data_IF_032178129035
#
_entry.id   IF_032178129035
#
_cell.length_a   1.000
_cell.length_b   1.000
_cell.length_c   1.000
_cell.angle_alpha   90.00
_cell.angle_beta   90.00
_cell.angle_gamma   90.00
#
_symmetry.space_group_name_H-M   'P 1'
#
loop_
_entity.id
_entity.type
_entity.pdbx_description
1 polymer ?
#
# COMPACT_ATOMS: atom_id res chain seq x y z
N UNK A 1 -17.12 -74.57 -8.66
CA UNK A 1 -15.73 -73.79 -8.66
C UNK A 1 -16.29 -72.09 -7.56
N UNK A 2 -15.73 -72.03 -6.31
CA UNK A 2 -14.95 -71.03 -6.27
C UNK A 2 -15.44 -69.57 -6.13
N UNK A 3 -15.48 -68.57 -5.81
CA UNK A 3 -15.11 -68.53 -3.52
C UNK A 3 -15.43 -67.17 -3.75
N UNK A 4 -16.21 -66.95 -2.40
CA UNK A 4 -15.93 -66.05 -1.77
C UNK A 4 -16.15 -64.53 -1.84
N UNK A 5 -17.13 -63.45 -0.83
CA UNK A 5 -16.94 -62.81 0.41
C UNK A 5 -16.00 -61.50 0.05
N UNK A 6 -16.42 -60.04 0.01
CA UNK A 6 -15.69 -59.03 1.26
C UNK A 6 -16.45 -58.06 0.46
N UNK A 7 -17.41 -57.53 1.78
CA UNK A 7 -17.50 -56.94 3.15
C UNK A 7 -16.69 -55.48 3.19
N UNK A 8 -17.61 -54.57 3.39
CA UNK A 8 -17.36 -53.08 3.92
C UNK A 8 -16.29 -52.84 4.43
N UNK A 9 -15.66 -51.80 3.67
CA UNK A 9 -14.93 -50.67 3.84
C UNK A 9 -14.89 -49.87 2.98
N UNK A 10 -15.74 -48.59 3.58
CA UNK A 10 -15.77 -47.04 2.75
C UNK A 10 -16.89 -46.31 3.15
N UNK A 11 -17.02 -45.87 4.32
CA UNK A 11 -17.56 -45.18 5.72
C UNK A 11 -17.08 -44.75 6.22
N UNK A 12 -15.45 -44.67 6.81
CA UNK A 12 -15.00 -43.80 7.42
C UNK A 12 -13.92 -43.12 7.09
N UNK A 13 -14.07 -42.88 6.12
CA UNK A 13 -12.62 -41.91 5.55
C UNK A 13 -13.37 -40.12 4.86
N UNK A 14 -14.54 -40.07 4.86
CA UNK A 14 -15.45 -39.11 4.50
C UNK A 14 -15.61 -37.83 5.94
N UNK A 15 -15.69 -38.75 6.94
CA UNK A 15 -16.08 -37.96 8.09
C UNK A 15 -14.97 -37.17 8.47
N UNK A 16 -13.48 -37.39 8.30
CA UNK A 16 -12.24 -37.23 8.59
C UNK A 16 -12.13 -35.95 8.03
N UNK A 17 -12.47 -35.82 6.64
CA UNK A 17 -12.43 -34.49 5.78
C UNK A 17 -12.97 -33.05 6.59
N UNK A 18 -14.47 -33.73 7.11
CA UNK A 18 -15.37 -32.62 7.33
C UNK A 18 -14.41 -31.94 8.22
N UNK A 19 -14.30 -33.20 9.68
CA UNK A 19 -13.82 -32.30 11.08
C UNK A 19 -12.39 -31.79 10.56
N UNK A 20 -11.40 -31.88 9.83
CA UNK A 20 -10.22 -31.33 9.36
C UNK A 20 -10.23 -29.66 8.80
N UNK A 21 -11.62 -29.70 7.90
CA UNK A 21 -11.63 -28.64 7.47
C UNK A 21 -12.43 -27.74 8.28
N UNK A 22 -13.19 -28.13 9.63
CA UNK A 22 -13.47 -27.45 10.96
C UNK A 22 -12.91 -27.35 12.07
N UNK A 23 -11.52 -27.92 11.48
CA UNK A 23 -10.73 -27.85 12.68
C UNK A 23 -9.59 -26.52 12.25
N UNK A 24 -8.99 -26.57 11.04
CA UNK A 24 -8.43 -25.65 10.02
C UNK A 24 -9.21 -24.37 10.63
N UNK A 25 -11.13 -24.25 10.54
CA UNK A 25 -11.91 -23.34 10.51
C UNK A 25 -11.73 -22.91 12.04
N UNK A 26 -11.09 -23.94 13.19
CA UNK A 26 -10.67 -23.81 14.50
C UNK A 26 -9.77 -23.07 14.98
N UNK A 27 -8.35 -23.08 14.17
CA UNK A 27 -6.92 -22.88 14.32
C UNK A 27 -7.37 -20.84 14.71
N UNK A 28 -6.94 -21.28 16.46
CA UNK A 28 -6.49 -19.57 16.97
C UNK A 28 -6.17 -18.57 16.21
N UNK A 29 -6.48 -17.60 16.16
CA UNK A 29 -5.69 -16.71 15.19
C UNK A 29 -4.39 -16.65 15.70
N UNK A 30 -3.23 -16.39 14.62
CA UNK A 30 -2.22 -16.36 14.31
C UNK A 30 -2.03 -15.30 15.42
N UNK A 31 -0.06 -15.27 16.15
CA UNK A 31 0.00 -14.76 16.93
C UNK A 31 0.26 -12.89 16.41
N UNK A 32 0.27 -13.02 15.14
CA UNK A 32 -0.23 -11.71 14.61
C UNK A 32 -1.61 -11.24 14.84
N UNK A 33 -2.31 -11.60 14.31
CA UNK A 33 -3.96 -11.19 14.46
C UNK A 33 -4.18 -11.29 16.30
N UNK A 34 -3.67 -11.65 17.15
CA UNK A 34 -3.95 -11.51 18.41
C UNK A 34 -3.42 -10.40 18.73
N UNK A 35 -1.79 -10.00 17.96
CA UNK A 35 -1.20 -8.70 18.36
C UNK A 35 -2.41 -7.43 17.68
N UNK A 36 -2.82 -7.77 16.70
CA UNK A 36 -3.33 -6.67 16.17
C UNK A 36 -4.73 -6.10 16.84
N UNK A 37 -5.20 -7.34 17.30
CA UNK A 37 -6.62 -6.92 18.14
C UNK A 37 -6.37 -6.50 19.35
N UNK A 38 -5.37 -6.47 20.16
CA UNK A 38 -4.84 -5.50 21.28
C UNK A 38 -4.27 -4.40 20.47
N UNK A 39 -4.07 -4.06 19.55
CA UNK A 39 -3.72 -2.58 19.06
C UNK A 39 -4.99 -2.01 18.66
N UNK A 40 -5.53 -2.81 18.10
CA UNK A 40 -6.96 -2.09 18.19
C UNK A 40 -7.69 -1.46 19.11
N UNK A 41 -7.94 -2.16 20.46
CA UNK A 41 -8.32 -2.27 21.33
C UNK A 41 -7.94 -1.10 21.97
N UNK A 42 -6.33 -1.03 22.12
CA UNK A 42 -5.99 0.15 22.79
C UNK A 42 -6.22 1.24 21.59
N UNK A 43 -6.19 1.31 20.43
CA UNK A 43 -6.54 2.24 19.45
C UNK A 43 -7.88 3.14 19.73
N UNK A 44 -8.57 2.37 20.50
CA UNK A 44 -9.91 3.37 20.91
C UNK A 44 -9.78 4.19 22.44
N UNK A 45 -8.62 3.86 22.79
CA UNK A 45 -8.45 5.03 24.56
C UNK A 45 -7.38 5.84 23.66
N UNK A 46 -6.40 5.22 23.13
CA UNK A 46 -5.41 6.09 23.15
C UNK A 46 -5.37 7.14 21.81
N UNK A 47 -5.19 8.33 21.72
CA UNK A 47 -5.12 9.16 20.37
C UNK A 47 -4.03 8.85 19.93
N UNK A 48 -2.72 8.24 20.04
CA UNK A 48 -1.45 8.09 19.54
C UNK A 48 -1.27 6.75 18.94
N UNK A 49 -2.41 5.59 19.05
CA UNK A 49 -2.19 4.71 18.69
C UNK A 49 -3.27 4.86 17.68
N UNK A 50 -4.12 5.45 17.68
CA UNK A 50 -5.60 5.85 16.71
C UNK A 50 -4.67 6.39 15.21
N UNK A 51 -4.12 7.50 15.63
CA UNK A 51 -3.36 7.69 14.48
C UNK A 51 -2.35 6.84 13.52
N UNK A 52 -1.94 5.36 14.16
CA UNK A 52 -1.22 4.44 13.79
C UNK A 52 -1.94 3.44 12.37
N UNK A 53 -3.30 3.79 12.82
CA UNK A 53 -4.22 2.54 12.12
C UNK A 53 -4.75 3.40 10.88
N UNK A 54 -4.53 2.33 9.90
CA UNK A 54 -4.84 2.14 8.38
C UNK A 54 -5.73 0.98 7.96
N UNK A 55 -6.75 1.85 7.29
CA UNK A 55 -7.87 0.65 7.08
C UNK A 55 -7.83 1.01 5.25
N UNK A 56 -7.67 -0.36 4.61
CA UNK A 56 -7.67 -0.59 2.97
C UNK A 56 -9.00 -1.45 2.39
N UNK A 57 -10.14 -1.07 2.16
CA UNK A 57 -10.84 -1.85 1.68
C UNK A 57 -10.94 -1.99 0.15
N UNK A 58 -11.21 -2.91 -0.55
CA UNK A 58 -11.24 -3.05 -1.97
C UNK A 58 -12.36 -4.06 -2.48
N UNK A 59 -12.51 -3.71 -3.71
CA UNK A 59 -13.67 -5.28 -4.09
C UNK A 59 -15.07 -4.17 -3.97
N UNK A 60 -16.55 -4.95 -4.28
CA UNK A 60 -17.65 -4.20 -4.19
C UNK A 60 -18.23 -4.09 -2.42
N UNK A 61 -17.39 -2.99 -2.30
CA UNK A 61 -17.29 -2.48 -0.69
C UNK A 61 -19.04 -2.14 -0.33
N UNK A 62 -19.64 -1.60 -1.69
CA UNK A 62 -21.23 -1.71 -1.70
C UNK A 62 -21.71 -1.55 -3.24
N UNK A 63 -22.81 -1.13 -3.82
CA UNK A 63 -23.48 -1.17 -5.11
C UNK A 63 -22.26 -0.31 -5.99
N UNK A 64 -21.53 0.69 -4.97
CA UNK A 64 -20.97 1.76 -6.18
C UNK A 64 -19.64 1.75 -5.60
N UNK A 65 -19.25 0.96 -4.31
CA UNK A 65 -17.68 1.94 -4.24
C UNK A 65 -17.05 0.35 -4.66
N UNK A 66 -16.00 0.64 -5.23
CA UNK A 66 -14.75 -0.40 -5.31
C UNK A 66 -13.58 -0.22 -4.33
N UNK A 67 -13.13 0.75 -3.81
CA UNK A 67 -12.52 1.05 -2.97
C UNK A 67 -12.66 2.03 -1.94
N UNK A 68 -11.70 1.44 -0.50
CA UNK A 68 -11.74 2.79 0.38
C UNK A 68 -10.66 2.32 1.32
N UNK A 69 -10.15 4.01 1.43
CA UNK A 69 -9.15 3.54 2.32
C UNK A 69 -9.26 4.88 3.78
N UNK A 70 -8.64 4.38 4.49
CA UNK A 70 -8.94 5.23 5.93
C UNK A 70 -7.61 5.21 6.73
N UNK A 71 -7.10 6.57 7.08
CA UNK A 71 -5.90 6.60 7.96
C UNK A 71 -6.69 7.02 9.42
N UNK A 72 -5.69 6.88 10.26
CA UNK A 72 -6.13 7.24 11.65
C UNK A 72 -5.78 8.84 12.10
N UNK A 73 -5.41 9.70 10.64
CA UNK A 73 -5.64 10.97 10.98
C UNK A 73 -6.97 11.40 10.72
N UNK A 74 -7.86 10.91 9.89
CA UNK A 74 -8.98 10.85 9.64
C UNK A 74 -9.24 11.45 8.20
N UNK A 75 -7.96 11.05 7.42
CA UNK A 75 -7.75 10.91 6.04
C UNK A 75 -8.53 9.87 5.27
N UNK A 76 -9.25 10.19 4.18
CA UNK A 76 -9.86 9.07 3.46
C UNK A 76 -9.60 9.04 2.00
N UNK A 77 -9.53 7.82 1.46
CA UNK A 77 -9.24 8.04 0.23
C UNK A 77 -10.16 7.26 -0.04
N UNK A 78 -11.61 7.51 -1.28
CA UNK A 78 -12.87 6.74 -2.08
C UNK A 78 -12.32 6.68 -3.22
N UNK A 79 -12.17 5.26 -3.97
CA UNK A 79 -12.63 4.57 -4.99
C UNK A 79 -10.59 4.74 -6.03
N UNK A 80 -10.22 5.12 -4.76
CA UNK A 80 -8.61 6.07 -4.94
C UNK A 80 -8.84 7.04 -6.21
N UNK A 81 -9.49 7.89 -6.33
CA UNK A 81 -9.41 9.09 -6.83
C UNK A 81 -9.99 10.48 -6.26
N UNK A 82 -10.81 10.09 -4.55
CA UNK A 82 -11.25 10.90 -4.09
C UNK A 82 -10.76 11.19 -2.99
N UNK A 83 -9.64 12.01 -2.34
CA UNK A 83 -9.91 12.35 -0.95
C UNK A 83 -10.44 13.15 -0.17
N UNK A 84 -10.75 12.41 1.31
CA UNK A 84 -12.01 13.11 1.44
C UNK A 84 -11.24 13.38 3.47
N UNK A 85 -11.97 14.31 4.33
CA UNK A 85 -11.52 14.46 5.86
C UNK A 85 -12.88 13.62 6.71
N UNK A 86 -13.00 13.04 8.00
CA UNK A 86 -13.50 12.45 8.86
C UNK A 86 -13.22 13.05 9.83
N UNK A 87 -13.93 12.87 11.04
CA UNK A 87 -13.41 13.78 12.75
C UNK A 87 -12.85 12.43 12.89
N UNK A 88 -12.42 12.55 14.07
CA UNK A 88 -11.63 10.71 14.67
C UNK A 88 -12.88 10.36 15.51
N UNK A 89 -13.75 10.66 15.46
CA UNK A 89 -15.28 9.77 15.88
C UNK A 89 -15.34 8.85 15.12
N UNK A 90 -15.32 9.09 13.70
CA UNK A 90 -15.78 8.63 12.22
C UNK A 90 -14.79 7.12 12.33
N UNK A 91 -13.40 7.60 12.68
CA UNK A 91 -11.99 6.85 12.35
C UNK A 91 -12.48 5.70 13.98
N UNK A 92 -12.36 6.17 14.81
CA UNK A 92 -13.23 5.52 15.88
C UNK A 92 -13.90 4.41 16.22
N UNK A 93 -15.20 4.87 15.13
CA UNK A 93 -16.41 3.91 14.91
C UNK A 93 -16.00 2.85 13.81
N UNK A 94 -15.12 3.12 13.07
CA UNK A 94 -14.74 2.47 12.24
C UNK A 94 -13.57 1.14 12.73
N UNK A 95 -12.74 1.95 13.67
CA UNK A 95 -12.04 1.17 14.39
C UNK A 95 -12.85 -0.25 15.29
N UNK A 96 -13.44 0.34 16.05
CA UNK A 96 -14.82 -0.38 16.79
C UNK A 96 -15.46 -1.37 15.94
N UNK A 97 -16.25 -0.71 14.44
CA UNK A 97 -16.27 -2.38 13.90
C UNK A 97 -15.68 -3.01 13.53
N UNK A 98 -14.71 -3.14 13.33
CA UNK A 98 -13.57 -3.93 13.18
C UNK A 98 -13.60 -4.85 14.40
N UNK A 99 -13.19 -4.26 15.81
CA UNK A 99 -13.02 -5.23 16.88
C UNK A 99 -15.01 -6.12 17.06
N UNK A 100 -16.19 -5.38 16.50
CA UNK A 100 -16.99 -6.15 17.39
C UNK A 100 -17.14 -7.07 16.30
N UNK A 101 -16.87 -6.85 14.70
CA UNK A 101 -16.76 -8.28 14.04
C UNK A 101 -15.98 -9.05 14.02
N UNK A 102 -14.92 -8.77 14.81
CA UNK A 102 -14.06 -9.78 15.41
C UNK A 102 -13.38 -10.03 14.09
N UNK A 103 -12.59 -9.02 13.42
CA UNK A 103 -12.26 -9.23 12.09
C UNK A 103 -10.50 -9.47 11.96
N UNK A 104 -10.10 -9.99 13.38
CA UNK A 104 -8.68 -10.62 13.16
C UNK A 104 -9.00 -12.37 13.54
N UNK A 105 -10.21 -12.33 13.87
CA UNK A 105 -10.30 -14.07 14.17
C UNK A 105 -11.13 -14.44 12.24
N UNK A 106 -11.45 -13.60 11.30
CA UNK A 106 -11.35 -14.08 10.28
C UNK A 106 -10.14 -14.72 9.38
N UNK A 107 -10.59 -15.94 8.59
CA UNK A 107 -9.27 -16.38 8.43
C UNK A 107 -8.40 -15.77 7.01
N UNK A 108 -6.87 -15.46 7.31
CA UNK A 108 -6.80 -14.87 6.15
C UNK A 108 -6.85 -15.78 5.15
N UNK A 109 -6.54 -15.23 3.77
CA UNK A 109 -7.35 -16.16 2.46
C UNK A 109 -5.98 -16.53 1.59
N UNK A 110 -5.18 -17.46 2.32
CA UNK A 110 -4.36 -17.72 1.64
C UNK A 110 -4.19 -19.49 1.50
N UNK A 111 -5.06 -20.36 1.11
CA UNK A 111 -5.10 -21.46 0.99
C UNK A 111 -5.33 -21.71 -0.81
N UNK A 112 -4.08 -21.82 -1.27
CA UNK A 112 -3.85 -22.23 -2.85
C UNK A 112 -4.09 -23.45 -3.35
N UNK A 113 -5.08 -23.43 -4.82
CA UNK A 113 -4.60 -24.45 -5.62
C UNK A 113 -4.04 -24.02 -6.58
N UNK A 114 -2.85 -24.96 -6.94
CA UNK A 114 -2.29 -23.87 -7.90
C UNK A 114 -2.53 -23.76 -9.69
N UNK A 115 -3.87 -23.85 -9.90
CA UNK A 115 -4.41 -23.83 -11.32
C UNK A 115 -5.72 -23.06 -11.91
N UNK A 116 -5.58 -21.62 -10.92
CA UNK A 116 -6.73 -20.98 -11.27
C UNK A 116 -6.37 -19.49 -10.90
N UNK A 117 -6.40 -18.46 -12.27
CA UNK A 117 -6.11 -17.31 -12.36
C UNK A 117 -6.94 -16.45 -10.82
N UNK A 118 -6.52 -16.34 -9.86
CA UNK A 118 -7.38 -15.94 -8.71
C UNK A 118 -7.80 -14.36 -8.93
N UNK A 119 -9.11 -14.57 -9.09
CA UNK A 119 -9.68 -13.06 -9.04
C UNK A 119 -10.30 -12.71 -7.57
N UNK A 120 -9.65 -12.05 -7.02
CA UNK A 120 -9.89 -11.31 -5.45
C UNK A 120 -11.50 -10.36 -5.60
N UNK A 121 -11.79 -10.44 -5.57
CA UNK A 121 -13.31 -10.23 -5.46
C UNK A 121 -13.92 -9.08 -4.44
N UNK A 122 -13.17 -9.32 -2.97
CA UNK A 122 -13.16 -8.32 -2.26
C UNK A 122 -11.91 -8.40 -0.84
N UNK A 123 -11.37 -7.30 -0.60
CA UNK A 123 -10.43 -7.40 0.65
C UNK A 123 -10.61 -6.40 1.65
N UNK A 124 -10.13 -6.94 2.52
CA UNK A 124 -9.96 -5.90 3.83
C UNK A 124 -8.73 -5.99 4.71
N UNK A 125 -7.50 -5.06 4.64
CA UNK A 125 -6.29 -4.99 5.60
C UNK A 125 -6.33 -4.00 6.15
N UNK A 126 -5.87 -4.45 7.71
CA UNK A 126 -6.06 -3.20 8.92
C UNK A 126 -4.83 -3.60 8.56
N UNK A 127 -3.69 -2.52 9.36
CA UNK A 127 -2.60 -2.39 10.43
C UNK A 127 -2.67 -1.17 11.08
N UNK A 128 -1.79 -1.54 12.00
CA UNK A 128 -1.60 -0.65 13.46
C UNK A 128 0.02 -0.62 13.42
N UNK A 129 0.65 0.57 13.08
CA UNK A 129 1.62 0.44 12.66
C UNK A 129 2.65 -0.53 12.30
N UNK A 130 3.47 -1.42 12.48
CA UNK A 130 4.02 -2.39 11.97
C UNK A 130 3.29 -3.56 11.62
N UNK A 131 2.49 -3.79 12.45
CA UNK A 131 1.10 -5.35 12.88
C UNK A 131 -0.07 -5.31 11.82
N UNK A 132 -0.16 -5.71 10.63
CA UNK A 132 -1.42 -5.75 10.04
C UNK A 132 -1.99 -7.49 9.47
N UNK A 133 -3.05 -7.49 9.39
CA UNK A 133 -3.71 -8.58 9.44
C UNK A 133 -4.95 -8.11 7.60
N UNK A 134 -4.55 -9.18 6.90
CA UNK A 134 -5.60 -9.16 5.65
C UNK A 134 -6.34 -10.28 5.23
N UNK A 135 -7.70 -9.92 5.29
CA UNK A 135 -8.73 -10.53 4.62
C UNK A 135 -9.23 -10.58 2.96
N UNK A 136 -9.64 -12.04 2.87
CA UNK A 136 -9.40 -11.90 0.99
C UNK A 136 -10.99 -12.80 0.74
N UNK A 137 -11.36 -12.13 -0.05
CA UNK A 137 -12.98 -13.30 -0.67
C UNK A 137 -12.23 -12.96 -1.87
N UNK A 138 -12.55 -14.61 -2.77
CA UNK A 138 -12.06 -14.76 -3.81
C UNK A 138 -13.71 -14.76 -4.52
N UNK A 139 -13.81 -14.84 -6.26
CA UNK A 139 -14.89 -14.96 -6.77
C UNK A 139 -15.55 -16.54 -6.81
N UNK A 140 -15.01 -17.45 -6.09
CA UNK A 140 -15.58 -18.80 -6.60
C UNK A 140 -15.28 -19.66 -4.95
N UNK A 141 -15.47 -18.37 -3.87
CA UNK A 141 -15.12 -18.80 -2.76
C UNK A 141 -16.58 -18.66 -2.25
N UNK A 142 -17.19 -19.20 -1.15
CA UNK A 142 -18.74 -18.86 -0.38
C UNK A 142 -18.63 -17.40 -0.21
N UNK A 143 -19.36 -16.90 -0.22
CA UNK A 143 -19.61 -15.84 -0.05
C UNK A 143 -19.42 -15.56 1.84
N UNK A 144 -18.61 -14.41 2.07
CA UNK A 144 -18.46 -14.39 3.48
C UNK A 144 -19.21 -13.05 3.96
N UNK A 145 -20.84 -13.19 4.39
CA UNK A 145 -21.86 -12.76 4.92
C UNK A 145 -21.17 -11.49 5.79
N UNK A 146 -20.02 -11.70 6.65
CA UNK A 146 -19.31 -10.74 8.14
C UNK A 146 -18.53 -9.89 7.41
N UNK A 147 -17.50 -10.52 6.70
CA UNK A 147 -16.76 -9.40 5.65
C UNK A 147 -17.74 -8.45 4.82
N UNK A 148 -18.98 -8.93 4.16
CA UNK A 148 -19.51 -8.13 3.00
C UNK A 148 -20.37 -6.99 4.60
N UNK A 149 -21.02 -7.07 5.37
CA UNK A 149 -21.56 -6.61 6.55
C UNK A 149 -20.57 -5.18 7.04
N UNK A 150 -19.44 -6.07 7.16
CA UNK A 150 -18.03 -4.67 7.55
C UNK A 150 -17.75 -3.95 6.82
N UNK A 151 -17.76 -4.36 5.76
CA UNK A 151 -17.17 -3.33 4.57
C UNK A 151 -18.22 -2.29 3.90
N UNK A 152 -19.64 -3.07 4.07
CA UNK A 152 -20.65 -2.05 3.55
C UNK A 152 -20.89 -1.05 4.73
N UNK A 153 -20.41 -1.47 6.24
CA UNK A 153 -20.52 -0.28 7.50
C UNK A 153 -19.55 0.54 7.42
N UNK A 154 -18.30 -0.23 7.23
CA UNK A 154 -17.08 0.83 6.99
C UNK A 154 -17.56 2.00 5.62
N UNK A 155 -17.96 1.49 4.92
CA UNK A 155 -18.27 2.47 3.24
C UNK A 155 -19.64 3.47 3.90
N UNK A 156 -20.61 2.74 4.92
CA UNK A 156 -21.56 4.03 5.45
C UNK A 156 -20.71 4.65 6.16
N UNK A 157 -19.84 5.06 7.04
CA UNK A 157 -19.33 5.36 8.16
C UNK A 157 -18.81 6.98 6.82
N UNK A 158 -18.18 6.32 5.96
CA UNK A 158 -17.55 7.43 4.93
C UNK A 158 -17.99 7.98 3.86
N UNK A 159 -19.11 7.57 3.67
CA UNK A 159 -20.26 7.90 2.17
C UNK A 159 -20.33 9.30 1.92
N UNK A 160 -20.91 9.99 3.30
CA UNK A 160 -21.04 11.58 3.48
C UNK A 160 -19.92 12.49 2.59
N UNK A 161 -18.78 12.20 3.87
CA UNK A 161 -17.62 12.69 3.44
C UNK A 161 -17.26 12.10 2.41
N UNK A 162 -17.16 11.46 1.75
CA UNK A 162 -16.29 11.09 0.41
C UNK A 162 -17.23 11.90 -0.99
N UNK A 163 -18.43 11.84 -0.39
CA UNK A 163 -18.70 12.56 -1.48
C UNK A 163 -18.97 14.29 -1.77
N UNK A 164 -18.37 14.86 -0.50
CA UNK A 164 -17.64 16.31 -0.30
C UNK A 164 -16.47 16.13 -0.51
N UNK A 165 -15.70 15.34 -1.15
CA UNK A 165 -14.18 15.13 -0.64
C UNK A 165 -14.03 15.97 -2.21
N UNK A 166 -12.61 16.02 -2.31
CA UNK A 166 -11.55 16.25 -3.34
C UNK A 166 -11.26 15.25 -4.72
N UNK A 167 -11.80 15.63 -5.53
CA UNK A 167 -11.28 14.62 -6.69
C UNK A 167 -10.44 15.71 -7.56
N UNK A 168 -8.82 15.48 -7.82
CA UNK A 168 -8.39 16.26 -8.28
C UNK A 168 -8.82 16.08 -10.41
N UNK A 169 -8.58 17.09 -11.22
CA UNK A 169 -8.87 16.53 -12.53
C UNK A 169 -7.19 16.13 -13.51
N UNK A 170 -6.19 16.02 -13.09
CA UNK A 170 -5.18 15.26 -13.21
C UNK A 170 -4.17 15.56 -12.13
N UNK A 171 -3.08 15.15 -13.17
CA UNK A 171 -1.81 14.85 -12.22
C UNK A 171 -0.83 16.40 -11.88
N UNK A 172 -1.31 17.35 -12.64
CA UNK A 172 -0.76 18.27 -12.56
C UNK A 172 -1.63 19.44 -11.43
N UNK A 173 -3.01 19.68 -11.77
CA UNK A 173 -3.90 20.06 -10.65
C UNK A 173 -3.83 19.00 -9.53
N UNK A 174 -3.28 17.89 -9.38
CA UNK A 174 -2.78 17.24 -7.96
C UNK A 174 -1.81 17.12 -7.21
N UNK A 175 -0.81 17.64 -8.02
CA UNK A 175 0.41 18.26 -7.42
C UNK A 175 0.37 19.68 -6.95
N UNK A 176 -0.25 20.62 -7.71
CA UNK A 176 -0.39 21.72 -7.15
C UNK A 176 -1.05 21.78 -5.88
N UNK A 177 -2.08 20.89 -5.77
CA UNK A 177 -3.18 20.77 -4.26
C UNK A 177 -2.09 20.16 -3.10
N UNK A 178 -1.50 19.32 -3.79
CA UNK A 178 -0.24 18.70 -2.26
C UNK A 178 0.58 20.22 -2.17
N UNK A 179 1.05 20.96 -3.13
CA UNK A 179 2.25 21.83 -2.27
C UNK A 179 1.54 23.03 -1.92
N UNK A 180 -0.13 23.13 -2.09
CA UNK A 180 -1.06 24.58 -1.11
C UNK A 180 -1.30 23.14 0.21
N UNK A 181 -1.30 22.39 0.10
CA UNK A 181 -1.54 21.70 1.65
C UNK A 181 -3.12 21.46 1.64
N UNK A 182 -3.93 21.20 0.27
CA UNK A 182 -5.31 20.74 0.08
C UNK A 182 -5.09 19.27 0.23
N UNK A 183 -4.63 18.71 -0.33
CA UNK A 183 -4.28 17.52 -0.18
C UNK A 183 -3.16 16.76 0.55
N UNK A 184 -3.59 15.89 1.83
CA UNK A 184 -2.70 15.29 2.59
C UNK A 184 -1.49 14.33 2.21
N UNK A 185 -0.20 14.35 2.72
CA UNK A 185 0.88 13.39 2.36
C UNK A 185 -0.02 12.30 2.24
N UNK A 186 -0.84 11.08 2.97
CA UNK A 186 -1.26 10.31 1.97
C UNK A 186 -1.85 9.68 1.24
N UNK A 187 -2.24 10.54 0.29
CA UNK A 187 -2.41 10.25 -1.25
C UNK A 187 -1.09 10.58 -2.13
N UNK A 188 -0.23 10.72 -1.52
CA UNK A 188 1.39 10.85 -2.25
C UNK A 188 1.52 9.45 -2.45
N UNK A 189 1.77 8.68 -3.56
CA UNK A 189 2.37 7.67 -3.85
C UNK A 189 3.48 7.56 -5.10
N UNK A 190 4.85 7.49 -4.26
CA UNK A 190 6.16 7.85 -5.52
C UNK A 190 7.15 6.74 -5.02
N UNK A 191 7.31 6.13 -6.35
CA UNK A 191 8.36 5.26 -6.12
C UNK A 191 9.84 5.36 -6.71
N UNK A 192 10.64 6.08 -6.54
CA UNK A 192 11.86 6.56 -7.06
C UNK A 192 12.99 5.44 -6.76
N UNK A 193 13.68 4.79 -8.04
CA UNK A 193 14.32 3.62 -8.25
C UNK A 193 15.38 3.80 -9.16
N UNK A 194 16.98 3.59 -8.71
CA UNK A 194 17.93 3.82 -9.55
C UNK A 194 19.44 2.96 -8.53
N UNK A 195 18.90 1.68 -8.74
CA UNK A 195 19.66 0.59 -9.26
C UNK A 195 21.19 0.62 -9.45
N UNK A 196 22.25 0.35 -8.98
CA UNK A 196 23.66 0.23 -9.71
C UNK A 196 23.84 -1.10 -10.76
N UNK A 197 23.88 -0.65 -11.75
CA UNK A 197 23.68 -1.26 -13.04
C UNK A 197 25.45 -1.51 -13.31
N UNK A 198 25.74 -3.04 -13.25
CA UNK A 198 26.66 -3.34 -13.28
C UNK A 198 28.03 -3.01 -14.81
N UNK A 199 28.62 -2.52 -14.58
CA UNK A 199 29.46 -1.78 -15.87
C UNK A 199 29.06 -0.41 -16.06
N UNK A 200 27.86 0.52 -15.74
CA UNK A 200 27.68 1.58 -15.57
C UNK A 200 28.47 2.61 -14.84
N UNK A 201 29.20 3.58 -14.85
CA UNK A 201 29.65 4.56 -14.50
C UNK A 201 28.03 5.69 -14.67
N UNK A 202 28.04 5.18 -13.16
CA UNK A 202 26.78 6.64 -12.42
C UNK A 202 27.22 7.62 -11.69
N UNK A 203 26.82 7.94 -11.31
CA UNK A 203 27.20 9.27 -10.08
C UNK A 203 26.85 9.08 -8.66
N UNK A 204 26.79 7.38 -8.82
CA UNK A 204 26.91 6.84 -7.75
C UNK A 204 26.88 5.49 -7.11
N UNK A 205 27.81 5.16 -6.17
CA UNK A 205 28.22 3.59 -5.74
C UNK A 205 28.21 2.67 -5.01
N UNK A 206 26.24 3.46 -5.07
CA UNK A 206 25.85 2.06 -4.75
C UNK A 206 24.13 2.62 -5.20
N UNK A 207 23.04 1.33 -5.41
CA UNK A 207 21.37 1.94 -5.92
C UNK A 207 21.11 2.09 -4.69
N UNK A 208 20.18 3.04 -4.74
CA UNK A 208 19.39 3.68 -4.43
C UNK A 208 17.12 3.54 -4.65
N UNK A 209 16.77 3.12 -3.39
CA UNK A 209 14.86 3.23 -3.76
C UNK A 209 15.18 4.02 -2.74
N UNK A 210 13.96 4.97 -3.04
CA UNK A 210 12.90 5.83 -2.12
C UNK A 210 11.50 5.44 -2.48
N UNK A 211 10.85 5.10 -1.29
CA UNK A 211 9.10 4.81 -1.22
C UNK A 211 8.65 5.88 -0.67
N UNK A 212 7.83 6.85 -1.29
CA UNK A 212 7.00 8.10 -0.37
C UNK A 212 5.48 6.70 -0.53
N UNK A 213 4.80 7.00 0.71
CA UNK A 213 3.49 6.09 0.66
C UNK A 213 2.67 6.18 1.59
N UNK A 214 1.54 6.09 1.90
CA UNK A 214 0.81 6.43 3.30
C UNK A 214 1.41 7.38 4.30
N UNK A 215 1.61 8.61 3.99
CA UNK A 215 2.53 9.45 4.68
C UNK A 215 3.83 9.44 5.44
N UNK A 216 4.25 7.99 4.56
CA UNK A 216 5.69 8.04 5.11
C UNK A 216 6.81 8.21 3.80
N UNK A 217 7.85 7.90 4.19
CA UNK A 217 9.40 7.78 3.45
C UNK A 217 9.90 6.67 3.89
N UNK A 218 10.12 5.88 3.24
CA UNK A 218 10.66 4.64 3.45
C UNK A 218 12.35 5.01 2.03
N UNK A 219 13.38 4.27 2.78
CA UNK A 219 14.62 4.20 1.91
C UNK A 219 15.21 3.26 2.10
N UNK A 220 15.63 2.96 0.76
CA UNK A 220 16.29 1.08 0.84
C UNK A 220 17.45 1.05 0.07
N UNK A 221 18.67 0.80 0.38
CA UNK A 221 19.72 0.49 -0.22
C UNK A 221 19.90 -0.75 -0.40
N UNK A 222 20.77 -0.72 -2.00
CA UNK A 222 21.58 -2.01 -2.68
C UNK A 222 22.59 -2.25 -2.11
N UNK A 223 22.39 -3.67 -1.30
CA UNK A 223 23.60 -4.08 -0.90
C UNK A 223 24.16 -5.47 -1.97
N UNK A 224 25.79 -5.11 -2.21
CA UNK A 224 26.53 -6.17 -3.13
C UNK A 224 25.87 -7.99 -2.97
N UNK A 225 25.24 -8.49 -3.75
CA UNK A 225 25.00 -9.74 -3.21
C UNK A 225 23.72 -10.45 -2.21
N UNK A 226 22.89 -8.86 -1.57
CA UNK A 226 21.90 -9.36 -0.84
C UNK A 226 21.03 -8.89 -1.14
N UNK A 227 20.93 -7.86 -1.77
CA UNK A 227 19.84 -6.80 -2.98
C UNK A 227 19.46 -5.84 -2.17
N UNK A 228 18.60 -5.81 -1.84
CA UNK A 228 17.62 -4.66 -1.57
C UNK A 228 17.29 -4.51 0.15
N UNK A 229 17.89 -3.71 0.52
CA UNK A 229 17.37 -4.12 2.27
C UNK A 229 17.12 -2.54 2.85
N UNK A 230 16.35 -2.37 3.57
CA UNK A 230 15.14 -1.55 4.27
C UNK A 230 16.12 -0.78 4.89
N UNK A 231 16.58 0.24 4.41
CA UNK A 231 17.76 1.08 5.25
C UNK A 231 16.75 2.10 6.73
N UNK A 232 16.11 2.63 6.36
CA UNK A 232 15.28 3.95 6.75
C UNK A 232 13.57 3.84 6.65
N UNK A 233 12.90 3.73 7.92
CA UNK A 233 11.11 4.65 7.66
C UNK A 233 11.67 5.85 8.13
N UNK A 234 10.07 6.82 7.82
CA UNK A 234 9.88 7.91 8.99
C UNK A 234 8.53 8.25 8.53
N UNK A 235 7.87 9.10 9.22
CA UNK A 235 6.54 10.01 8.50
C UNK A 235 7.05 11.05 7.29
N UNK A 236 6.99 11.24 6.44
CA UNK A 236 6.43 12.27 5.82
C UNK A 236 5.67 13.43 6.21
N UNK A 237 6.30 14.10 6.21
CA UNK A 237 6.03 15.91 7.03
C UNK A 237 5.32 16.58 5.83
N UNK A 238 4.36 17.27 6.36
CA UNK A 238 3.53 18.25 5.47
C UNK A 238 3.91 19.05 4.55
N UNK A 239 5.13 19.72 5.26
CA UNK A 239 6.31 20.57 4.45
C UNK A 239 7.31 19.48 3.34
N UNK A 240 7.88 18.60 3.97
CA UNK A 240 8.30 17.50 2.85
C UNK A 240 7.45 17.56 1.54
N UNK A 241 6.34 16.69 1.69
CA UNK A 241 5.35 16.19 1.13
C UNK A 241 5.03 18.24 -0.03
N UNK A 242 4.91 19.16 0.44
CA UNK A 242 4.85 20.22 -0.39
C UNK A 242 5.75 20.69 -1.29
N UNK A 243 7.43 20.43 -1.10
CA UNK A 243 8.47 20.47 -1.56
C UNK A 243 8.76 19.38 -2.34
N UNK A 244 8.75 18.20 -2.27
CA UNK A 244 8.35 17.04 -3.58
C UNK A 244 7.30 17.31 -4.24
N UNK A 245 6.00 17.67 -3.76
CA UNK A 245 5.21 18.29 -5.42
C UNK A 245 5.58 19.63 -5.86
N UNK A 246 6.66 20.24 -5.38
CA UNK A 246 7.38 21.69 -5.63
C UNK A 246 8.10 21.01 -6.77
N UNK A 247 9.15 20.38 -6.79
CA UNK A 247 10.20 19.32 -7.12
C UNK A 247 9.10 18.64 -8.41
N UNK A 248 8.09 18.23 -8.18
CA UNK A 248 7.83 17.04 -8.93
C UNK A 248 6.89 18.15 -10.35
N UNK A 249 6.62 19.30 -10.02
CA UNK A 249 5.58 20.50 -10.71
C UNK A 249 6.45 21.57 -11.28
N UNK A 250 7.89 21.52 -10.70
CA UNK A 250 8.81 22.30 -11.31
C UNK A 250 9.81 21.67 -12.83
N UNK A 251 9.77 20.24 -12.27
CA UNK A 251 10.16 19.50 -13.24
C UNK A 251 8.98 19.19 -14.80
N UNK A 252 7.71 19.58 -14.30
CA UNK A 252 6.08 18.81 -15.40
C UNK A 252 6.25 17.53 -15.19
N UNK A 253 6.68 17.00 -14.32
CA UNK A 253 6.54 14.98 -14.24
C UNK A 253 5.24 14.61 -15.57
N UNK A 254 4.03 15.30 -15.36
CA UNK A 254 3.22 14.48 -15.90
C UNK A 254 3.22 15.03 -17.37
N UNK A 255 4.48 15.62 -17.78
CA UNK A 255 4.69 16.21 -19.48
C UNK A 255 5.71 15.44 -19.48
N UNK A 256 6.58 14.76 -19.00
CA UNK A 256 7.78 14.31 -19.75
C UNK A 256 7.40 12.85 -19.98
N UNK A 257 7.95 12.61 -21.24
CA UNK A 257 8.36 10.80 -21.74
C UNK A 257 8.52 9.69 -21.04
N UNK A 258 7.50 8.96 -21.38
CA UNK A 258 7.73 7.57 -20.81
C UNK A 258 8.87 6.80 -20.29
N UNK A 259 10.10 7.07 -21.18
CA UNK A 259 11.52 7.30 -21.26
C UNK A 259 12.37 8.19 -22.00
N UNK A 260 13.53 8.58 -21.19
CA UNK A 260 14.20 9.58 -21.34
C UNK A 260 15.85 9.54 -21.33
N UNK A 261 16.58 9.84 -22.67
CA UNK A 261 17.82 9.79 -22.20
C UNK A 261 18.51 9.63 -20.80
N UNK A 262 19.25 9.02 -20.19
CA UNK A 262 20.07 9.35 -18.47
C UNK A 262 20.89 8.72 -18.41
N UNK A 263 22.17 9.25 -17.52
CA UNK A 263 23.34 8.68 -17.70
C UNK A 263 23.00 7.69 -16.18
N UNK A 264 22.95 6.12 -16.91
CA UNK A 264 22.64 5.16 -15.65
C UNK A 264 21.50 4.77 -15.91
N UNK A 265 20.63 4.47 -14.94
CA UNK A 265 19.28 3.64 -14.80
C UNK A 265 18.33 4.91 -13.66
N UNK A 266 17.43 5.17 -13.75
CA UNK A 266 16.50 5.86 -13.11
C UNK A 266 15.05 5.33 -13.31
N UNK A 267 14.28 5.18 -12.54
CA UNK A 267 13.05 5.25 -12.55
C UNK A 267 12.17 5.44 -11.79
N UNK A 268 11.48 6.73 -11.89
CA UNK A 268 10.21 7.49 -11.24
C UNK A 268 9.18 6.96 -11.67
N UNK A 269 8.28 6.44 -10.68
CA UNK A 269 6.81 6.33 -10.98
C UNK A 269 6.11 7.24 -9.34
N UNK A 270 4.73 8.26 -9.98
CA UNK A 270 4.10 8.72 -9.12
C UNK A 270 2.61 8.57 -9.04
N UNK A 271 1.61 8.12 -8.24
CA UNK A 271 0.47 8.33 -8.47
C UNK A 271 -0.32 9.15 -7.16
N UNK A 272 -1.16 9.64 -7.75
CA UNK A 272 -1.71 10.41 -7.12
C UNK A 272 -3.67 10.29 -7.46
N UNK A 273 -4.00 10.26 -6.36
CA UNK A 273 -5.55 9.79 -6.54
C UNK A 273 -5.80 8.96 -8.02
N UNK A 274 -5.78 8.44 -8.19
CA UNK A 274 -5.54 7.25 -8.89
C UNK A 274 -4.88 7.88 -10.49
N UNK A 275 -4.08 8.98 -10.67
CA UNK A 275 -4.14 9.88 -11.55
C UNK A 275 -1.97 8.96 -11.67
N UNK A 276 -1.60 8.40 -12.59
CA UNK A 276 -0.67 7.91 -12.71
C UNK A 276 0.74 8.16 -13.72
N UNK A 277 1.64 8.41 -13.65
CA UNK A 277 3.13 8.73 -14.46
C UNK A 277 3.83 7.94 -14.32
N UNK A 278 4.87 7.52 -15.02
CA UNK A 278 6.34 7.01 -14.92
C UNK A 278 6.89 7.48 -16.04
N UNK A 279 8.36 7.42 -15.12
CA UNK A 279 9.51 8.35 -16.22
C UNK A 279 10.46 7.49 -16.12
N UNK A 280 11.22 6.49 -17.21
CA UNK A 280 12.58 5.67 -17.36
C UNK A 280 13.32 6.58 -18.02
N UNK A 281 14.40 6.68 -17.20
CA UNK A 281 15.92 7.49 -17.48
C UNK A 281 16.74 6.11 -17.84
N UNK A 282 17.47 5.68 -18.92
CA UNK A 282 18.21 4.88 -19.06
C UNK A 282 18.80 5.69 -20.91
N UNK A 283 20.00 4.94 -21.01
CA UNK A 283 21.07 5.05 -21.54
C UNK A 283 20.07 4.38 -22.98
N UNK A 284 20.54 4.86 -24.11
CA UNK A 284 19.99 4.18 -25.18
C UNK A 284 21.25 4.00 -26.51
N UNK A 285 21.49 2.80 -27.22
CA UNK A 285 22.12 3.05 -28.77
C UNK A 285 21.11 3.76 -29.29
N UNK A 286 22.01 5.32 -30.23
CA UNK A 286 21.35 5.93 -30.76
C UNK A 286 21.20 7.26 -30.87
N UNK A 287 20.86 7.96 -31.94
CA UNK A 287 21.14 9.38 -31.67
C UNK A 287 19.76 10.48 -30.78
N UNK A 288 20.16 11.13 -29.94
CA UNK A 288 19.67 11.61 -29.37
C UNK A 288 18.66 13.15 -29.67
N UNK A 289 17.43 13.06 -29.69
CA UNK A 289 16.11 13.87 -30.04
C UNK A 289 16.17 14.85 -29.27
N UNK A 290 16.37 15.94 -29.80
CA UNK A 290 16.32 17.22 -28.95
C UNK A 290 15.57 17.25 -27.62
N UNK A 291 13.81 16.90 -28.16
CA UNK A 291 13.05 16.24 -27.00
C UNK A 291 13.51 15.84 -25.62
N UNK A 292 14.09 14.84 -26.00
CA UNK A 292 14.65 14.01 -24.72
C UNK A 292 15.64 14.28 -24.26
N UNK A 293 16.47 15.14 -24.94
CA UNK A 293 17.44 16.67 -24.18
C UNK A 293 16.45 17.60 -23.03
N UNK A 294 16.14 17.98 -23.62
CA UNK A 294 15.34 19.19 -22.67
C UNK A 294 14.04 18.42 -21.29
N UNK A 295 13.85 16.94 -21.72
CA UNK A 295 13.12 16.21 -20.85
C UNK A 295 14.08 16.04 -19.79
N UNK A 296 15.55 15.84 -20.13
CA UNK A 296 16.84 15.22 -19.42
C UNK A 296 16.77 16.17 -18.33
N UNK A 297 16.80 17.35 -19.31
CA UNK A 297 17.54 18.77 -18.13
C UNK A 297 16.23 19.02 -17.16
N UNK A 298 15.06 19.04 -17.34
CA UNK A 298 13.58 18.99 -16.32
C UNK A 298 13.96 17.85 -15.09
N UNK A 299 14.33 17.15 -15.74
CA UNK A 299 14.64 15.38 -15.02
C UNK A 299 15.63 15.62 -13.78
N UNK A 300 16.93 16.13 -14.21
CA UNK A 300 17.81 16.06 -13.39
C UNK A 300 17.81 16.47 -12.32
N UNK A 301 17.45 18.31 -11.88
CA UNK A 301 16.85 18.75 -10.54
C UNK A 301 15.76 17.91 -9.79
N UNK A 302 14.87 16.74 -10.69
CA UNK A 302 14.12 15.85 -9.60
C UNK A 302 14.28 14.86 -9.15
N UNK A 303 15.63 14.04 -10.02
CA UNK A 303 16.36 12.78 -9.59
C UNK A 303 17.21 13.31 -7.98
N UNK A 304 17.80 14.93 -8.33
CA UNK A 304 18.82 15.90 -7.26
C UNK A 304 17.62 15.41 -5.68
N UNK A 305 16.75 16.43 -6.18
CA UNK A 305 15.78 16.62 -4.99
C UNK A 305 15.31 14.97 -4.21
N UNK A 306 14.97 14.11 -5.07
CA UNK A 306 14.68 12.51 -4.56
C UNK A 306 15.95 11.95 -3.78
N UNK A 307 17.43 12.33 -4.16
CA UNK A 307 18.11 11.90 -3.95
C UNK A 307 18.74 12.51 -2.52
N UNK A 308 18.40 13.46 -2.56
CA UNK A 308 18.41 14.28 -1.12
C UNK A 308 17.57 14.23 -0.13
N UNK A 309 16.34 13.66 -0.41
CA UNK A 309 15.44 13.15 0.42
C UNK A 309 15.54 12.08 0.80
N UNK A 310 16.18 10.94 0.54
CA UNK A 310 16.77 9.32 0.60
C UNK A 310 17.56 9.69 1.43
N UNK A 311 18.66 11.02 1.26
CA UNK A 311 19.66 10.64 2.57
C UNK A 311 19.22 11.10 3.18
N UNK A 312 18.77 12.17 3.62
CA UNK A 312 17.90 12.77 4.71
C UNK A 312 17.04 11.55 6.02
N UNK A 313 16.37 10.41 5.10
CA UNK A 313 15.72 9.43 5.54
C UNK A 313 16.52 8.35 6.16
N UNK A 314 17.83 8.39 5.57
CA UNK A 314 19.08 7.65 6.13
C UNK A 314 19.36 8.07 7.49
N UNK A 315 19.81 9.55 7.49
CA UNK A 315 20.66 10.60 8.77
C UNK A 315 19.30 10.20 9.89
N UNK A 316 18.01 10.40 9.47
CA UNK A 316 17.09 9.98 10.38
C UNK A 316 17.07 8.72 11.34
N UNK A 317 17.17 8.26 10.22
CA UNK A 317 17.54 6.79 10.69
C UNK A 317 18.78 5.89 11.37
N UNK A 318 19.70 6.90 11.42
CA UNK A 318 20.94 6.76 12.21
C UNK A 318 20.55 7.04 13.50
N UNK A 319 20.15 8.02 13.78
CA UNK A 319 19.44 8.48 15.04
C UNK A 319 18.63 7.36 16.02
N UNK A 320 17.79 6.50 15.42
CA UNK A 320 17.25 5.64 16.28
C UNK A 320 17.85 4.48 16.06
N UNK A 321 18.86 4.00 16.77
CA UNK A 321 19.36 2.88 17.22
C UNK A 321 18.39 2.00 16.75
N UNK A 322 18.31 0.75 16.95
CA UNK A 322 17.51 -0.64 17.03
C UNK A 322 17.27 -1.28 17.84
N UNK A 323 15.98 -0.46 18.94
CA UNK A 323 14.85 -0.69 19.44
C UNK A 323 14.79 -2.11 19.60
N UNK A 324 15.21 -2.90 20.40
CA UNK A 324 15.17 -4.35 20.43
C UNK A 324 14.45 -5.21 19.70
N UNK A 325 14.71 -5.98 18.85
CA UNK A 325 14.36 -7.15 17.96
C UNK A 325 13.73 -8.07 19.31
#
# INVERSE_FOLDING_TARGET
>A
MRRWTLALATLALTAGWAAAARAAERAFPAPEAKALEARLRAALEDPATLRRVRIEAEGAVSRDTAGLTLYGSGVGIWNRTTQFRVRPEVVRAAVRALVEARFTHMPEGLELGADSPVQIVRSLSVAVGDTSWTVVQRRKARERKELTALLDRLAGLCRRAAQQGLAPLGLEDALARLARGELAPEVLRLNANAPRVRGAEGPHPQGWRLEARHGEVTAWRQEPGRGWTRAARRPLTAGETRRLAGALAGARFWDLPASIHWPGYCHVSLEILGHRHAVLGRTFAGPMVERTREAAKRFAPLVRALRERYDAALESGRGRGPAGR
#
